data_IF_957633626166
#
_entry.id   IF_957633626166
#
_cell.length_a   1.000
_cell.length_b   1.000
_cell.length_c   1.000
_cell.angle_alpha   90.00
_cell.angle_beta   90.00
_cell.angle_gamma   90.00
#
_symmetry.space_group_name_H-M   'P 1'
#
loop_
_entity.id
_entity.type
_entity.pdbx_description
1 polymer ?
#
# COMPACT_ATOMS: atom_id res chain seq x y z
N UNK A 1 -15.14 -0.39 -11.54
CA UNK A 1 -13.96 0.03 -11.82
C UNK A 1 -13.20 -0.89 -12.72
N UNK A 2 -12.58 -0.64 -13.93
CA UNK A 2 -11.89 -1.42 -14.80
C UNK A 2 -10.33 -1.12 -15.02
N UNK A 3 -9.09 -1.77 -14.72
CA UNK A 3 -7.89 -1.22 -15.05
C UNK A 3 -7.87 -1.01 -16.13
N UNK A 4 -7.14 0.43 -16.39
CA UNK A 4 -6.69 1.00 -17.65
C UNK A 4 -5.31 1.02 -17.61
N UNK A 5 -4.70 0.42 -18.54
CA UNK A 5 -3.12 0.45 -19.06
C UNK A 5 -2.54 1.86 -18.78
N UNK A 6 -3.47 2.44 -19.84
CA UNK A 6 -2.63 3.85 -19.89
C UNK A 6 -2.40 4.72 -18.35
N UNK A 7 -3.11 4.37 -16.96
CA UNK A 7 -2.44 5.04 -15.98
C UNK A 7 -2.08 4.51 -14.70
N UNK A 8 -2.00 3.26 -15.28
CA UNK A 8 -0.47 2.31 -14.55
C UNK A 8 0.61 3.04 -14.18
N UNK A 9 1.39 2.99 -13.44
CA UNK A 9 2.54 3.84 -13.20
C UNK A 9 3.37 2.53 -12.47
N UNK A 10 4.77 2.46 -12.93
CA UNK A 10 5.44 1.45 -11.36
C UNK A 10 5.90 2.16 -10.70
N UNK A 11 6.02 1.50 -9.48
CA UNK A 11 6.34 1.95 -7.97
C UNK A 11 7.11 0.68 -7.19
N UNK A 12 8.17 0.76 -6.57
CA UNK A 12 8.58 -0.14 -5.57
C UNK A 12 8.02 -0.53 -4.91
N UNK A 13 7.42 -1.98 -4.71
CA UNK A 13 7.00 -2.40 -3.35
C UNK A 13 8.02 -3.41 -2.67
N UNK A 14 8.22 -2.80 -1.37
CA UNK A 14 9.03 -3.74 -0.49
C UNK A 14 8.61 -4.30 0.47
N UNK A 15 9.20 -5.46 0.76
CA UNK A 15 8.07 -6.47 1.79
C UNK A 15 8.35 -6.47 2.87
N UNK A 16 6.98 -6.35 3.31
CA UNK A 16 7.28 -6.11 5.11
C UNK A 16 7.82 -7.83 5.80
N UNK A 17 8.93 -7.20 6.89
CA UNK A 17 9.54 -8.23 7.81
C UNK A 17 9.44 -7.63 8.72
N UNK A 18 9.24 -8.55 9.68
CA UNK A 18 8.92 -8.69 11.08
C UNK A 18 10.24 -9.55 12.03
N UNK A 19 11.03 -8.63 12.25
CA UNK A 19 12.39 -9.24 13.39
C UNK A 19 12.22 -9.49 14.06
N UNK A 20 11.85 -10.34 14.80
CA UNK A 20 11.85 -10.67 16.33
C UNK A 20 13.27 -10.36 16.68
N UNK A 21 13.50 -9.74 17.74
CA UNK A 21 14.33 -10.06 18.52
C UNK A 21 14.64 -10.88 19.68
N UNK A 22 15.66 -11.11 20.04
CA UNK A 22 15.49 -12.02 21.15
C UNK A 22 14.90 -11.10 22.52
N UNK A 23 14.85 -9.98 22.89
CA UNK A 23 14.12 -9.41 23.94
C UNK A 23 12.69 -8.95 23.76
N UNK A 24 11.73 -10.20 22.56
CA UNK A 24 10.33 -9.95 22.34
C UNK A 24 10.36 -8.51 21.45
N UNK A 25 10.56 -7.72 21.34
CA UNK A 25 10.26 -6.37 20.16
C UNK A 25 10.28 -6.70 18.96
N UNK A 26 8.92 -6.76 18.46
CA UNK A 26 8.93 -6.56 17.21
C UNK A 26 9.22 -5.28 16.20
N UNK A 27 10.48 -5.47 15.58
CA UNK A 27 10.80 -4.44 14.60
C UNK A 27 10.14 -4.15 13.39
N UNK A 28 9.52 -3.34 12.68
CA UNK A 28 9.08 -3.71 11.43
C UNK A 28 10.34 -2.99 10.34
N UNK A 29 10.84 -3.55 9.66
CA UNK A 29 11.56 -3.50 8.64
C UNK A 29 11.31 -4.09 7.37
N UNK A 30 11.62 -3.40 6.45
CA UNK A 30 11.26 -3.55 4.97
C UNK A 30 12.27 -4.24 3.79
N UNK A 31 11.86 -5.10 3.53
CA UNK A 31 13.16 -5.60 2.02
C UNK A 31 13.87 -4.71 1.48
N UNK A 32 15.17 -5.02 1.68
CA UNK A 32 15.89 -3.90 0.82
C UNK A 32 15.80 -4.25 -0.90
N UNK A 33 15.07 -5.44 -1.30
CA UNK A 33 15.01 -5.78 -2.26
C UNK A 33 13.51 -5.66 -2.34
N UNK A 34 13.08 -4.28 -3.37
CA UNK A 34 12.08 -3.83 -3.99
C UNK A 34 11.23 -4.85 -5.35
N UNK A 35 10.18 -5.24 -5.37
CA UNK A 35 9.15 -5.67 -6.74
C UNK A 35 9.28 -4.50 -7.58
N UNK A 36 9.10 -3.99 -8.71
CA UNK A 36 8.13 -3.26 -9.15
C UNK A 36 6.66 -3.81 -9.41
N UNK A 37 6.02 -3.00 -9.17
CA UNK A 37 4.52 -3.39 -9.57
C UNK A 37 3.70 -2.15 -10.12
N UNK A 38 3.18 -2.31 -11.47
CA UNK A 38 1.79 -1.19 -11.83
C UNK A 38 0.91 -0.88 -11.10
N UNK A 39 0.85 0.40 -10.54
CA UNK A 39 -0.59 0.92 -10.16
C UNK A 39 -1.34 2.16 -10.63
N UNK A 40 -2.76 2.23 -10.42
CA UNK A 40 -2.87 3.46 -10.17
C UNK A 40 -3.49 3.73 -9.03
N UNK A 41 -2.67 5.16 -8.38
CA UNK A 41 -2.91 5.90 -7.49
C UNK A 41 -3.64 7.05 -7.28
N UNK A 42 -4.40 6.97 -6.52
CA UNK A 42 -5.26 8.69 -5.84
C UNK A 42 -5.66 8.25 -4.24
N UNK A 43 -6.30 9.90 -4.17
CA UNK A 43 -6.33 10.03 -2.77
C UNK A 43 -7.62 8.99 -2.31
N UNK A 44 -7.41 8.69 -1.12
CA UNK A 44 -9.15 8.32 -0.47
C UNK A 44 -10.04 9.22 -0.73
N UNK A 45 -11.41 8.67 -0.99
CA UNK A 45 -12.58 9.95 -1.19
C UNK A 45 -13.57 8.43 -0.53
N UNK A 46 -14.78 9.34 0.01
CA UNK A 46 -16.08 8.75 0.19
C UNK A 46 -16.62 8.55 1.34
N UNK A 47 -17.42 8.49 1.77
CA UNK A 47 -18.73 8.86 3.19
C UNK A 47 -17.75 7.38 4.16
N UNK A 48 -17.87 6.46 3.40
CA UNK A 48 -17.52 4.94 4.00
C UNK A 48 -16.00 5.34 4.52
N UNK A 49 -15.38 5.64 3.30
CA UNK A 49 -13.99 5.93 4.15
C UNK A 49 -13.47 7.06 4.99
N UNK A 50 -14.38 8.25 5.25
CA UNK A 50 -14.46 9.26 6.01
C UNK A 50 -14.60 8.23 7.12
N UNK A 51 -15.45 7.46 7.30
CA UNK A 51 -16.63 7.03 8.61
C UNK A 51 -15.29 6.39 9.07
N UNK A 52 -15.21 5.24 8.25
CA UNK A 52 -14.16 4.16 8.85
C UNK A 52 -12.27 4.80 9.02
N UNK A 53 -11.89 6.12 8.62
CA UNK A 53 -10.17 6.31 8.86
C UNK A 53 -10.48 8.16 9.53
N UNK A 54 -11.90 8.94 9.55
CA UNK A 54 -11.67 10.40 10.12
C UNK A 54 -10.59 10.77 10.00
N UNK A 55 -10.07 11.88 10.32
CA UNK A 55 -9.15 12.46 9.91
C UNK A 55 -7.88 12.06 9.62
N UNK A 56 -7.92 10.45 9.37
CA UNK A 56 -6.53 10.19 8.91
C UNK A 56 -6.84 9.74 7.55
N UNK A 57 -8.10 10.08 7.03
CA UNK A 57 -8.55 10.10 5.39
C UNK A 57 -7.06 10.45 4.54
N UNK A 58 -7.19 11.96 4.98
CA UNK A 58 -5.96 12.47 4.53
C UNK A 58 -4.86 11.89 4.06
N UNK A 59 -4.14 11.19 5.14
CA UNK A 59 -3.20 10.40 4.37
C UNK A 59 -3.08 9.17 4.27
N UNK A 60 -4.74 8.98 3.85
CA UNK A 60 -4.89 7.56 2.73
C UNK A 60 -5.11 7.65 1.38
N UNK A 61 -4.02 6.88 0.15
CA UNK A 61 -4.49 6.50 -0.74
C UNK A 61 -4.74 5.13 -0.99
N UNK A 62 -5.62 5.51 -2.09
CA UNK A 62 -6.09 3.64 -2.99
C UNK A 62 -5.18 3.72 -4.18
N UNK A 63 -4.91 2.02 -3.78
CA UNK A 63 -3.85 2.03 -5.06
C UNK A 63 -5.17 0.49 -5.98
N UNK A 64 -4.85 0.73 -7.42
CA UNK A 64 -5.79 -0.68 -8.22
C UNK A 64 -4.41 -0.95 -9.02
N UNK A 65 -4.25 -2.49 -8.68
CA UNK A 65 -3.45 -3.61 -8.84
C UNK A 65 -4.05 -4.81 -9.51
N UNK A 66 -3.10 -5.11 -10.88
CA UNK A 66 -4.08 -6.53 -11.38
C UNK A 66 -4.19 -7.48 -10.10
N UNK A 67 -5.13 -8.32 -10.57
CA UNK A 67 -5.46 -9.76 -9.23
C UNK A 67 -3.86 -10.35 -8.66
N UNK A 68 -3.48 -10.77 -10.21
CA UNK A 68 -2.15 -11.52 -9.90
C UNK A 68 -1.11 -10.86 -9.11
N UNK A 69 -1.13 -9.71 -9.18
CA UNK A 69 0.35 -8.89 -8.31
C UNK A 69 -0.09 -9.17 -7.24
N UNK A 70 1.74 -9.97 -6.70
CA UNK A 70 1.66 -10.44 -5.06
C UNK A 70 1.98 -9.54 -3.99
N UNK A 71 0.80 -9.31 -3.43
CA UNK A 71 1.09 -7.79 -2.66
C UNK A 71 0.34 -8.25 -0.79
N UNK A 72 0.55 -8.36 0.00
CA UNK A 72 0.46 -8.30 1.36
C UNK A 72 0.25 -7.17 2.18
N UNK A 73 -0.64 -7.06 3.47
CA UNK A 73 -1.17 -6.54 4.21
C UNK A 73 0.55 -5.65 4.79
N UNK A 74 0.90 -4.76 5.55
CA UNK A 74 1.51 -3.66 5.76
C UNK A 74 3.20 -3.89 4.82
N UNK A 75 2.72 -4.39 3.73
CA UNK A 75 4.08 -4.56 2.74
C UNK A 75 4.21 -2.79 2.41
N UNK A 76 5.29 -2.28 2.23
CA UNK A 76 5.43 -1.57 2.04
C UNK A 76 5.61 -0.45 -0.09
N UNK A 77 4.86 0.65 0.01
CA UNK A 77 4.63 1.48 -1.67
C UNK A 77 5.81 2.43 -1.39
N UNK A 78 6.78 2.58 -2.25
CA UNK A 78 7.91 3.97 -2.54
C UNK A 78 7.09 4.60 -3.99
N UNK A 79 6.14 5.47 -3.33
CA UNK A 79 5.62 6.40 -4.01
C UNK A 79 6.27 7.67 -4.54
N UNK A 80 6.78 8.25 -3.92
CA UNK A 80 7.40 10.12 -4.16
C UNK A 80 9.25 9.32 -3.54
N UNK A 81 9.54 8.70 -3.31
CA UNK A 81 10.88 8.73 -2.53
C UNK A 81 11.36 6.74 -2.49
N UNK A 82 12.45 6.87 -2.58
CA UNK A 82 12.83 5.84 -2.75
C UNK A 82 13.23 4.63 -1.44
N UNK A 83 12.55 5.47 -0.10
CA UNK A 83 11.56 4.80 0.76
C UNK A 83 11.02 4.54 0.80
N UNK A 84 9.59 3.92 1.69
CA UNK A 84 8.71 2.98 2.12
C UNK A 84 7.96 4.29 2.56
N UNK A 85 7.18 5.20 1.78
CA UNK A 85 6.27 5.59 1.84
C UNK A 85 5.25 5.87 2.60
N UNK A 86 4.72 4.68 1.70
CA UNK A 86 2.84 4.32 2.57
C UNK A 86 3.15 2.70 2.97
N UNK A 87 2.73 2.43 3.67
CA UNK A 87 2.31 0.98 3.76
C UNK A 87 0.39 0.15 3.57
N UNK A 88 0.50 -0.69 3.02
CA UNK A 88 -0.91 -1.53 2.65
C UNK A 88 -1.57 -1.80 4.10
N UNK A 89 -2.73 -0.95 4.20
CA UNK A 89 -3.43 -1.40 5.52
C UNK A 89 -4.95 -2.03 5.34
N UNK A 90 -5.07 -2.66 3.69
CA UNK A 90 -6.22 -3.35 3.77
C UNK A 90 -6.50 -3.67 2.07
N UNK A 91 -6.37 -4.94 2.00
CA UNK A 91 -6.45 -5.22 0.42
C UNK A 91 -8.26 -6.19 -0.17
N UNK A 92 -8.90 -4.79 -1.08
CA UNK A 92 -9.79 -5.58 -1.31
C UNK A 92 -9.93 -6.54 -2.42
N UNK A 93 -10.43 -7.60 -2.63
CA UNK A 93 -10.29 -8.35 -3.36
C UNK A 93 -11.43 -8.76 -4.71
N UNK A 94 -11.31 -8.07 -5.97
CA UNK A 94 -12.40 -8.00 -6.83
C UNK A 94 -12.13 -9.27 -8.08
N UNK A 95 -12.87 -9.61 -8.93
CA UNK A 95 -12.82 -10.49 -9.59
C UNK A 95 -11.33 -10.52 -10.68
N UNK A 96 -11.63 -9.04 -11.30
CA UNK A 96 -10.20 -8.60 -12.53
C UNK A 96 -9.25 -7.92 -11.59
N UNK A 97 -9.31 -7.51 -10.51
CA UNK A 97 -8.04 -6.81 -9.83
C UNK A 97 -8.47 -6.84 -8.17
N UNK A 98 -7.14 -5.78 -7.89
CA UNK A 98 -7.69 -5.69 -6.50
C UNK A 98 -7.24 -3.85 -5.80
N UNK A 99 -7.87 -3.70 -5.10
CA UNK A 99 -8.00 -2.07 -4.69
C UNK A 99 -7.26 -2.52 -3.23
N UNK A 100 -6.21 -1.93 -3.08
CA UNK A 100 -5.38 -1.43 -1.72
C UNK A 100 -5.90 0.21 -1.12
N UNK A 101 -5.78 -0.34 0.20
CA UNK A 101 -5.88 0.94 1.38
C UNK A 101 -3.70 1.24 1.65
N UNK A 102 -4.00 2.40 1.16
CA UNK A 102 -2.59 2.56 1.75
C UNK A 102 -2.77 3.74 2.62
N UNK A 103 -1.53 3.84 3.45
CA UNK A 103 -1.84 5.21 4.24
C UNK A 103 -0.14 5.15 4.62
N UNK A 104 0.05 6.97 4.30
CA UNK A 104 1.64 7.18 4.85
C UNK A 104 1.89 6.60 6.36
N UNK A 105 3.75 6.64 6.25
CA UNK A 105 4.01 5.64 7.04
C UNK A 105 4.82 7.29 7.75
N UNK A 106 5.09 8.48 7.24
CA UNK A 106 6.13 9.46 7.40
C UNK A 106 5.36 10.23 8.71
N UNK A 107 4.32 10.22 8.70
CA UNK A 107 3.62 11.44 9.45
C UNK A 107 3.45 10.76 10.63
N UNK A 108 4.41 9.43 11.93
CA UNK A 108 4.04 9.07 12.62
C UNK A 108 5.13 9.11 13.79
#
# INVERSE_FOLDING_TARGET
MRLKKNRLKPYLLKKHQTIKTNEGLKRTSYSDEGVTIYAEIWPASGNVQAELYGQRLSYILNALVERDTTINELDGLCIDSDDVTHKVISIKTYSNHKVLELEDVRNR
#
